data_IF_618977564229
#
_entry.id   IF_618977564229
#
_cell.length_a   1.000
_cell.length_b   1.000
_cell.length_c   1.000
_cell.angle_alpha   90.00
_cell.angle_beta   90.00
_cell.angle_gamma   90.00
#
_symmetry.space_group_name_H-M   'P 1'
#
loop_
_entity.id
_entity.type
_entity.pdbx_description
1 polymer ?
#
# COMPACT_ATOMS: atom_id res chain seq x y z
N UNK A 1 -7.98 -16.66 32.01
CA UNK A 1 -7.86 -15.66 30.19
C UNK A 1 -8.81 -14.66 30.02
N UNK A 2 -10.08 -14.59 30.72
CA UNK A 2 -10.40 -13.34 30.48
C UNK A 2 -10.23 -11.95 31.11
N UNK A 3 -8.89 -12.49 32.23
CA UNK A 3 -8.10 -11.42 33.36
C UNK A 3 -7.24 -10.51 32.60
N UNK A 4 -6.23 -11.36 31.62
CA UNK A 4 -5.40 -10.84 30.97
C UNK A 4 -5.43 -9.73 29.61
N UNK A 5 -6.82 -10.14 28.86
CA UNK A 5 -6.93 -9.24 27.84
C UNK A 5 -7.32 -7.92 28.13
N UNK A 6 -7.75 -7.36 29.97
CA UNK A 6 -7.94 -6.00 30.21
C UNK A 6 -6.47 -5.37 30.80
N UNK A 7 -5.60 -6.53 30.86
CA UNK A 7 -4.36 -5.99 31.05
C UNK A 7 -3.69 -5.05 30.01
N UNK A 8 -4.07 -4.71 28.63
CA UNK A 8 -2.86 -4.16 27.61
C UNK A 8 -3.73 -2.74 27.57
N UNK A 9 -3.96 -2.33 28.64
CA UNK A 9 -3.83 -0.45 28.71
C UNK A 9 -2.82 -0.27 28.63
N UNK A 10 -2.19 0.20 26.71
CA UNK A 10 -1.08 0.19 26.70
C UNK A 10 -0.36 1.39 27.34
N UNK A 11 0.82 0.98 27.83
CA UNK A 11 1.44 1.14 28.71
C UNK A 11 1.97 2.72 28.05
N UNK A 12 1.23 3.77 28.70
CA UNK A 12 1.20 5.24 27.64
C UNK A 12 2.46 5.43 27.47
N UNK A 13 2.98 5.81 26.24
CA UNK A 13 4.10 5.76 26.03
C UNK A 13 4.72 7.10 26.26
N UNK A 14 6.13 7.37 27.17
CA UNK A 14 6.57 8.39 27.74
C UNK A 14 6.96 9.86 27.19
N UNK A 15 6.69 9.94 25.84
CA UNK A 15 6.51 10.94 24.67
C UNK A 15 5.08 11.57 24.92
N UNK A 16 3.84 10.28 25.04
CA UNK A 16 2.66 10.71 25.47
C UNK A 16 2.26 11.38 26.92
N UNK A 17 3.05 10.91 27.88
CA UNK A 17 2.79 11.25 28.74
C UNK A 17 3.43 13.30 29.26
N UNK A 18 4.61 12.96 28.70
CA UNK A 18 5.17 14.26 28.46
C UNK A 18 4.01 15.63 27.97
N UNK A 19 3.65 14.65 26.41
CA UNK A 19 2.47 15.90 25.61
C UNK A 19 1.23 16.02 26.55
N UNK A 20 0.62 14.92 27.28
CA UNK A 20 -0.19 15.46 28.06
C UNK A 20 0.08 16.23 29.74
N UNK A 21 1.19 16.17 30.13
CA UNK A 21 1.62 17.16 30.80
C UNK A 21 1.61 18.57 30.59
N UNK A 22 1.94 18.75 29.18
CA UNK A 22 2.15 20.13 28.97
C UNK A 22 0.81 21.04 28.21
N UNK A 23 0.01 19.90 27.99
CA UNK A 23 -1.53 20.43 27.40
C UNK A 23 -1.60 20.87 28.79
N UNK A 24 -1.87 20.10 29.44
CA UNK A 24 -2.38 20.05 30.86
C UNK A 24 -2.06 21.47 31.53
N UNK A 25 -1.04 22.39 31.73
CA UNK A 25 -0.19 23.15 32.42
C UNK A 25 -1.18 24.45 31.58
N UNK A 26 -1.94 24.15 29.97
CA UNK A 26 -1.83 25.55 29.73
C UNK A 26 -3.32 25.81 29.82
N UNK A 27 -3.84 27.41 30.30
CA UNK A 27 -5.29 27.63 30.94
C UNK A 27 -6.25 27.51 29.79
N UNK A 28 -7.41 26.87 30.13
CA UNK A 28 -8.66 26.95 29.22
C UNK A 28 -9.19 28.40 28.85
N UNK A 29 -9.57 28.52 28.18
CA UNK A 29 -10.22 30.06 27.26
C UNK A 29 -11.67 29.90 27.90
N UNK A 30 -11.78 31.04 28.11
CA UNK A 30 -13.07 31.38 28.48
C UNK A 30 -13.98 31.87 27.16
N UNK A 31 -14.86 32.12 26.81
CA UNK A 31 -16.04 32.60 25.76
C UNK A 31 -15.62 33.69 25.57
N UNK A 32 -15.48 35.26 26.15
CA UNK A 32 -14.75 36.36 25.60
C UNK A 32 -13.48 35.98 25.02
N UNK A 33 -12.37 35.39 26.20
CA UNK A 33 -11.10 35.39 25.27
C UNK A 33 -11.40 34.76 23.72
N UNK A 34 -12.11 33.10 23.86
CA UNK A 34 -12.41 32.53 22.31
C UNK A 34 -12.93 34.11 21.28
N UNK A 35 -13.96 34.94 21.91
CA UNK A 35 -14.40 35.74 21.12
C UNK A 35 -13.21 37.23 20.64
N UNK A 36 -11.82 36.95 21.38
CA UNK A 36 -11.24 38.38 21.12
C UNK A 36 -10.38 38.02 20.52
N UNK A 37 -9.78 36.56 21.03
CA UNK A 37 -8.94 35.96 19.92
C UNK A 37 -9.24 35.38 18.47
N UNK A 38 -10.89 35.57 18.72
CA UNK A 38 -11.47 34.91 17.19
C UNK A 38 -11.02 36.30 16.28
N UNK A 39 -11.21 37.47 16.54
CA UNK A 39 -11.39 38.37 16.34
C UNK A 39 -9.96 38.69 15.72
N UNK A 40 -8.94 38.81 16.86
CA UNK A 40 -7.12 39.09 16.23
C UNK A 40 -6.89 38.26 15.34
N UNK A 41 -7.56 36.66 15.01
CA UNK A 41 -6.89 35.66 13.97
C UNK A 41 -7.62 36.37 12.71
N UNK A 42 -9.07 36.81 12.63
CA UNK A 42 -9.36 37.10 11.55
C UNK A 42 -8.78 38.36 10.86
N UNK A 43 -8.14 39.22 11.59
CA UNK A 43 -7.18 39.73 10.87
C UNK A 43 -5.72 39.82 11.00
N UNK A 44 -5.78 38.75 11.09
CA UNK A 44 -3.97 37.85 10.70
C UNK A 44 -3.17 37.58 11.59
N UNK A 45 -3.64 37.62 13.20
CA UNK A 45 -2.70 37.69 14.24
C UNK A 45 -3.00 36.38 14.15
N UNK A 46 -1.15 36.22 13.85
CA UNK A 46 -0.82 34.42 14.28
C UNK A 46 -0.55 34.22 15.55
N UNK A 47 -0.50 35.31 16.75
CA UNK A 47 -0.32 34.50 18.12
C UNK A 47 -1.76 34.31 18.57
N UNK A 48 -2.92 35.11 18.17
CA UNK A 48 -3.70 34.73 18.65
C UNK A 48 -4.37 33.80 18.14
N UNK A 49 -4.18 33.16 16.36
CA UNK A 49 -4.44 31.72 16.34
C UNK A 49 -3.64 30.52 16.88
N UNK A 50 -2.53 31.30 17.54
CA UNK A 50 -1.35 30.00 18.09
C UNK A 50 -2.19 29.75 19.73
N UNK A 51 -2.80 30.59 20.37
CA UNK A 51 -3.33 30.87 21.59
C UNK A 51 -4.75 30.02 21.71
N UNK A 52 -5.38 30.68 20.61
CA UNK A 52 -6.82 29.54 20.24
C UNK A 52 -6.66 28.17 20.06
N UNK A 53 -5.24 27.85 19.34
CA UNK A 53 -5.64 26.18 19.12
C UNK A 53 -4.93 25.94 20.16
N UNK A 54 -3.71 26.25 20.93
CA UNK A 54 -3.16 25.83 22.22
C UNK A 54 -4.05 25.37 23.76
N UNK A 55 -5.56 26.47 23.83
CA UNK A 55 -6.19 26.42 24.24
C UNK A 55 -7.28 25.30 24.42
N UNK A 56 -7.32 24.83 22.93
CA UNK A 56 -8.17 23.47 22.92
C UNK A 56 -7.20 22.34 22.35
N UNK A 57 -6.03 22.32 23.04
CA UNK A 57 -5.22 20.93 22.76
C UNK A 57 -6.10 19.74 23.55
N UNK A 58 -6.47 20.07 24.70
CA UNK A 58 -7.73 19.23 25.66
C UNK A 58 -8.48 18.62 24.70
N UNK A 59 -9.25 18.89 23.91
CA UNK A 59 -10.50 18.99 22.81
C UNK A 59 -9.79 17.85 22.12
N UNK A 60 -9.05 17.95 21.78
CA UNK A 60 -8.37 16.95 20.35
C UNK A 60 -8.18 15.72 21.07
N UNK A 61 -7.49 15.66 22.31
CA UNK A 61 -7.04 14.17 23.16
C UNK A 61 -8.67 14.23 23.26
N UNK A 62 -9.82 14.64 23.98
CA UNK A 62 -10.65 14.38 24.25
C UNK A 62 -11.48 13.26 22.90
N UNK A 63 -11.05 13.94 22.05
CA UNK A 63 -11.83 13.32 20.72
C UNK A 63 -11.21 12.12 20.21
N UNK A 64 -9.74 12.15 20.00
CA UNK A 64 -9.58 10.80 19.57
C UNK A 64 -9.37 9.60 20.55
N UNK A 65 -9.35 9.65 21.65
CA UNK A 65 -10.26 8.41 22.39
C UNK A 65 -10.99 7.52 22.03
N UNK A 66 -12.35 7.90 21.02
CA UNK A 66 -13.23 7.42 20.24
C UNK A 66 -12.35 7.01 18.57
N UNK A 67 -11.23 6.91 18.64
CA UNK A 67 -10.60 6.51 17.48
C UNK A 67 -9.84 5.42 17.58
N UNK A 68 -8.95 5.10 18.62
CA UNK A 68 -8.22 3.92 19.08
C UNK A 68 -8.54 2.72 18.45
N UNK A 69 -7.76 1.74 18.55
CA UNK A 69 -7.77 0.46 17.77
C UNK A 69 -8.15 0.35 16.71
N UNK A 70 -8.19 1.76 15.75
CA UNK A 70 -8.04 1.57 14.31
C UNK A 70 -7.02 1.56 13.56
N UNK A 71 -6.14 1.04 13.72
CA UNK A 71 -4.47 0.36 12.91
C UNK A 71 -3.38 1.89 13.12
N UNK A 72 -3.85 3.47 13.73
CA UNK A 72 -3.16 4.05 13.96
C UNK A 72 -2.95 4.50 15.42
N UNK A 73 -1.73 4.45 15.97
CA UNK A 73 -1.61 4.93 16.99
C UNK A 73 -2.18 5.94 17.76
N UNK A 74 -2.48 6.33 19.24
CA UNK A 74 -3.31 7.17 19.67
C UNK A 74 -2.44 8.81 18.90
N UNK A 75 -0.53 8.58 19.66
CA UNK A 75 -0.19 10.06 19.31
C UNK A 75 -0.57 10.69 18.00
N UNK A 76 -0.35 9.49 16.90
CA UNK A 76 -0.54 10.10 15.57
C UNK A 76 -2.07 10.72 15.54
N UNK A 77 -3.07 10.14 15.97
CA UNK A 77 -4.31 10.66 15.70
C UNK A 77 -4.49 11.70 16.56
N UNK A 78 -3.82 12.06 17.26
CA UNK A 78 -3.93 13.43 17.99
C UNK A 78 -3.10 14.26 17.00
N UNK A 79 -1.74 14.25 16.48
CA UNK A 79 -1.29 15.02 15.85
C UNK A 79 -1.67 15.88 14.34
N UNK A 80 -3.03 14.55 13.88
CA UNK A 80 -3.62 14.85 12.51
C UNK A 80 -4.70 15.47 13.33
N UNK A 81 -5.02 15.49 14.70
CA UNK A 81 -6.25 16.20 14.93
C UNK A 81 -6.00 17.38 15.26
N UNK A 82 -4.44 17.32 15.54
CA UNK A 82 -4.10 19.14 15.93
C UNK A 82 -3.61 20.33 14.53
N UNK A 83 -3.65 19.00 13.69
CA UNK A 83 -4.15 19.91 11.94
C UNK A 83 -5.14 20.09 12.09
N UNK A 84 -6.12 19.15 12.20
CA UNK A 84 -7.58 19.54 12.30
C UNK A 84 -7.44 20.99 13.05
N UNK A 85 -7.37 21.19 14.22
CA UNK A 85 -8.07 22.16 14.92
C UNK A 85 -7.08 23.26 14.11
N UNK A 86 -5.93 23.43 13.95
CA UNK A 86 -5.31 24.51 13.26
C UNK A 86 -5.83 25.12 12.25
N UNK A 87 -6.39 24.19 11.44
CA UNK A 87 -7.36 25.14 10.01
C UNK A 87 -8.74 25.49 10.88
N UNK A 88 -8.97 24.52 12.02
CA UNK A 88 -10.24 25.64 12.36
C UNK A 88 -10.25 26.75 12.44
N UNK A 89 -9.07 26.91 13.38
CA UNK A 89 -8.50 28.10 14.31
C UNK A 89 -8.48 29.55 12.69
N UNK A 90 -7.88 28.88 11.89
CA UNK A 90 -7.70 29.75 11.01
C UNK A 90 -8.51 30.22 10.21
N UNK A 91 -10.03 29.29 10.55
CA UNK A 91 -11.46 29.52 9.05
C UNK A 91 -12.50 30.10 10.42
N UNK A 92 -11.99 29.93 11.47
CA UNK A 92 -13.05 30.20 12.93
C UNK A 92 -14.42 31.84 12.53
N UNK A 93 -14.90 31.77 12.68
CA UNK A 93 -15.98 32.85 12.27
C UNK A 93 -16.26 33.06 13.83
N UNK A 94 -16.24 34.28 14.14
CA UNK A 94 -16.40 34.89 15.71
C UNK A 94 -17.66 35.48 15.41
N UNK A 95 -18.15 36.04 14.77
CA UNK A 95 -19.31 36.30 14.55
C UNK A 95 -20.30 35.91 14.31
N UNK A 96 -20.30 34.58 13.92
CA UNK A 96 -21.10 33.20 14.53
C UNK A 96 -21.40 33.54 15.96
N UNK A 97 -22.37 33.60 16.59
CA UNK A 97 -22.31 32.97 18.04
C UNK A 97 -22.22 31.53 18.58
N UNK A 98 -21.63 31.28 17.88
CA UNK A 98 -21.46 29.48 18.18
C UNK A 98 -19.71 29.46 18.83
N UNK A 99 -19.95 28.51 20.02
CA UNK A 99 -18.13 28.00 20.89
C UNK A 99 -17.01 27.84 19.85
N UNK A 100 -16.26 28.03 19.83
CA UNK A 100 -15.03 27.71 19.04
C UNK A 100 -15.10 26.06 18.87
N UNK A 101 -15.14 25.44 20.29
CA UNK A 101 -15.06 23.83 20.49
C UNK A 101 -15.87 23.05 19.65
N UNK A 102 -17.09 24.08 19.23
CA UNK A 102 -18.59 23.26 18.43
C UNK A 102 -17.86 23.15 17.10
N UNK A 103 -17.47 24.28 16.33
CA UNK A 103 -16.79 24.40 15.24
C UNK A 103 -15.02 23.74 14.79
N UNK A 104 -14.55 23.62 15.93
CA UNK A 104 -13.01 23.06 15.80
C UNK A 104 -13.44 21.06 16.05
N UNK A 105 -14.63 20.81 16.34
CA UNK A 105 -14.74 19.37 16.56
C UNK A 105 -15.25 18.82 15.62
N UNK A 106 -15.60 19.38 14.63
CA UNK A 106 -16.32 18.91 13.08
C UNK A 106 -14.48 18.85 12.13
N UNK A 107 -13.75 19.73 12.39
CA UNK A 107 -12.86 19.79 11.68
C UNK A 107 -11.61 18.43 12.29
N UNK A 108 -11.79 18.42 13.54
CA UNK A 108 -10.52 17.49 14.17
C UNK A 108 -10.89 16.30 13.97
N UNK A 109 -12.12 16.10 14.06
CA UNK A 109 -13.16 14.55 13.30
C UNK A 109 -12.71 14.39 12.14
N UNK A 110 -13.22 15.05 10.90
CA UNK A 110 -12.53 15.26 10.13
C UNK A 110 -11.38 14.76 9.12
N UNK A 111 -10.04 15.49 9.97
CA UNK A 111 -8.68 15.33 9.86
C UNK A 111 -8.40 13.83 10.48
N UNK A 112 -8.96 13.35 11.88
CA UNK A 112 -8.97 11.81 12.49
C UNK A 112 -9.15 10.91 11.31
N UNK A 113 -10.19 11.49 10.94
CA UNK A 113 -11.22 10.32 9.93
C UNK A 113 -10.27 9.96 8.61
N UNK A 114 -9.89 10.80 8.22
CA UNK A 114 -9.65 10.91 6.81
C UNK A 114 -7.46 10.36 7.07
N UNK A 115 -7.32 10.85 8.25
CA UNK A 115 -5.80 9.72 8.88
C UNK A 115 -6.13 8.72 8.64
N UNK A 116 -7.12 8.09 8.84
CA UNK A 116 -7.28 6.53 9.23
C UNK A 116 -7.61 6.15 7.60
N UNK A 117 -8.70 6.60 7.51
CA UNK A 117 -8.91 6.37 5.78
C UNK A 117 -7.39 6.37 4.76
N UNK A 118 -6.84 6.73 4.67
CA UNK A 118 -5.36 6.90 4.36
C UNK A 118 -4.22 6.00 4.82
N UNK A 119 -3.98 5.90 5.89
CA UNK A 119 -2.70 5.77 6.89
C UNK A 119 -3.23 4.30 7.92
N UNK A 120 -4.15 4.31 8.31
CA UNK A 120 -4.70 2.65 9.05
C UNK A 120 -4.44 0.81 8.40
N UNK A 121 -3.96 1.47 7.10
CA UNK A 121 -3.46 0.03 5.99
C UNK A 121 -2.35 -0.08 5.48
N UNK A 122 -1.38 -1.00 5.51
CA UNK A 122 -0.30 -1.22 5.07
C UNK A 122 -0.38 -1.11 4.14
N UNK A 123 -1.19 -1.42 3.24
CA UNK A 123 -1.31 -1.43 1.23
C UNK A 123 -2.45 -0.20 1.33
N UNK A 124 -1.91 0.59 0.82
CA UNK A 124 -3.28 2.16 1.15
C UNK A 124 -3.84 1.82 -0.09
N UNK A 125 -5.17 2.25 -0.05
CA UNK A 125 -6.61 2.32 -0.57
C UNK A 125 -6.83 3.59 -0.87
N UNK A 126 -7.26 3.88 -2.05
CA UNK A 126 -8.18 5.35 -2.25
C UNK A 126 -9.32 5.56 -1.22
N UNK A 127 -9.93 6.68 -1.13
CA UNK A 127 -10.99 6.85 -0.30
C UNK A 127 -12.31 6.54 -0.84
N UNK A 128 -12.34 6.65 -2.37
CA UNK A 128 -13.55 6.23 -2.30
C UNK A 128 -13.50 4.54 -2.27
N UNK A 129 -12.59 4.14 -2.25
CA UNK A 129 -12.88 2.26 -2.53
C UNK A 129 -13.20 2.35 -0.79
N UNK A 130 -12.35 2.68 0.20
CA UNK A 130 -12.36 2.40 1.65
C UNK A 130 -13.98 3.33 1.86
N UNK A 131 -14.53 4.23 1.51
CA UNK A 131 -16.23 4.20 1.53
C UNK A 131 -16.78 3.12 0.89
N UNK A 132 -16.91 2.46 0.21
CA UNK A 132 -17.45 1.32 -0.53
C UNK A 132 -17.15 0.21 0.47
N UNK A 133 -15.81 -0.63 1.02
CA UNK A 133 -15.47 -1.23 1.57
C UNK A 133 -16.62 -1.01 3.11
N UNK A 134 -16.87 0.18 4.09
CA UNK A 134 -17.79 0.92 4.83
C UNK A 134 -19.09 0.23 4.88
N UNK A 135 -19.74 0.93 3.31
CA UNK A 135 -21.63 0.35 2.88
C UNK A 135 -20.99 -1.10 2.88
N UNK A 136 -20.34 -1.66 2.18
CA UNK A 136 -20.17 -3.38 2.12
C UNK A 136 -20.82 -3.85 3.63
N UNK A 137 -19.62 -3.20 4.30
CA UNK A 137 -19.57 -4.20 5.76
C UNK A 137 -20.72 -3.42 6.60
N UNK A 138 -21.31 -2.50 6.38
CA UNK A 138 -22.34 -2.38 7.30
C UNK A 138 -23.69 -3.12 6.60
N UNK A 139 -23.87 -3.16 5.21
CA UNK A 139 -25.26 -3.81 4.61
C UNK A 139 -24.99 -5.48 5.00
N UNK A 140 -23.29 -5.63 5.21
CA UNK A 140 -23.15 -7.19 5.68
C UNK A 140 -23.58 -7.52 6.64
N UNK A 141 -23.35 -6.57 8.35
CA UNK A 141 -23.71 -6.64 9.55
C UNK A 141 -24.97 -6.89 9.83
N UNK A 142 -25.74 -5.77 8.94
CA UNK A 142 -27.18 -5.11 8.74
C UNK A 142 -28.00 -6.95 8.08
N UNK A 143 -27.67 -7.30 7.20
CA UNK A 143 -28.14 -8.60 6.56
C UNK A 143 -28.10 -9.93 7.57
N UNK A 144 -26.53 -9.78 8.25
CA UNK A 144 -26.20 -10.87 8.85
C UNK A 144 -27.16 -11.00 10.67
N UNK A 145 -27.33 -9.55 10.94
CA UNK A 145 -28.54 -9.69 12.02
C UNK A 145 -29.99 -10.02 11.40
N UNK A 146 -30.65 -9.94 10.48
CA UNK A 146 -31.51 -10.39 9.43
C UNK A 146 -31.70 -11.67 9.21
N UNK A 147 -30.62 -12.12 8.88
CA UNK A 147 -30.43 -13.86 8.36
C UNK A 147 -30.41 -14.61 9.74
N UNK A 148 -29.80 -14.74 10.43
CA UNK A 148 -28.80 -15.19 11.69
C UNK A 148 -27.95 -16.08 10.70
N UNK A 149 -27.05 -15.67 10.19
CA UNK A 149 -26.00 -16.30 9.39
C UNK A 149 -25.14 -15.12 8.67
N UNK A 150 -24.61 -15.31 8.15
CA UNK A 150 -23.44 -14.10 7.32
C UNK A 150 -23.93 -14.57 5.85
N UNK A 151 -24.09 -13.14 5.21
CA UNK A 151 -24.60 -12.66 3.94
C UNK A 151 -23.47 -13.12 2.91
N UNK A 152 -24.22 -13.99 1.76
CA UNK A 152 -23.86 -13.93 0.49
C UNK A 152 -23.17 -12.65 -0.26
N UNK A 153 -22.39 -12.77 -1.30
CA UNK A 153 -21.74 -11.76 -1.89
C UNK A 153 -23.37 -10.96 -2.39
N UNK A 154 -23.72 -12.03 -3.15
CA UNK A 154 -25.08 -11.78 -3.78
C UNK A 154 -26.20 -10.98 -3.34
N UNK A 155 -26.26 -11.24 -2.14
CA UNK A 155 -27.21 -11.11 -1.15
C UNK A 155 -26.60 -9.41 -1.18
N UNK A 156 -25.96 -9.23 -0.96
CA UNK A 156 -25.37 -7.90 -0.21
C UNK A 156 -24.80 -7.10 -1.28
N UNK A 157 -24.99 -7.63 -2.75
CA UNK A 157 -24.80 -6.84 -3.86
C UNK A 157 -26.61 -6.67 -4.24
N UNK A 158 -27.37 -7.15 -4.03
CA UNK A 158 -28.95 -6.79 -4.55
C UNK A 158 -29.98 -5.74 -3.64
N UNK A 159 -29.07 -6.23 -1.98
CA UNK A 159 -29.56 -4.66 -0.99
C UNK A 159 -28.70 -3.33 -1.13
N UNK A 160 -27.80 -3.27 -1.84
CA UNK A 160 -27.13 -2.60 -2.44
C UNK A 160 -27.64 -1.61 -3.23
N UNK A 161 -27.79 -2.51 -4.42
CA UNK A 161 -28.68 -2.47 -5.73
C UNK A 161 -27.49 -1.20 -6.54
N UNK A 162 -26.77 -1.00 -6.25
CA UNK A 162 -25.73 -0.07 -6.75
C UNK A 162 -24.14 -0.51 -7.19
N UNK A 163 -24.21 -2.16 -6.68
CA UNK A 163 -22.84 -2.95 -7.57
C UNK A 163 -23.31 -4.33 -7.98
N UNK A 164 -22.70 -4.63 -8.64
CA UNK A 164 -22.12 -6.24 -9.06
C UNK A 164 -22.09 -7.36 -7.80
N UNK A 165 -22.15 -8.61 -8.50
CA UNK A 165 -21.69 -9.36 -7.00
C UNK A 165 -20.06 -9.62 -7.56
N UNK A 166 -20.20 -9.38 -8.31
CA UNK A 166 -18.29 -9.43 -8.51
C UNK A 166 -17.83 -8.29 -8.28
N UNK A 167 -18.21 -6.81 -8.08
CA UNK A 167 -17.57 -5.94 -7.39
C UNK A 167 -17.65 -6.23 -5.57
N UNK A 168 -18.65 -6.38 -5.06
CA UNK A 168 -18.67 -7.31 -3.88
C UNK A 168 -17.86 -8.36 -3.50
N UNK A 169 -17.88 -9.26 -4.45
CA UNK A 169 -15.99 -9.66 -4.01
C UNK A 169 -14.98 -9.15 -3.64
N UNK A 170 -14.95 -8.56 -5.10
CA UNK A 170 -13.52 -8.21 -5.32
C UNK A 170 -13.28 -6.92 -4.11
N UNK A 171 -14.05 -6.48 -3.50
CA UNK A 171 -14.20 -5.70 -2.33
C UNK A 171 -13.90 -6.05 -0.86
N UNK A 172 -14.98 -7.62 -0.64
CA UNK A 172 -14.45 -8.51 0.20
C UNK A 172 -13.08 -8.71 0.17
N UNK A 173 -12.59 -9.27 -1.17
CA UNK A 173 -11.25 -9.28 -1.15
C UNK A 173 -10.18 -8.19 -0.03
N UNK A 174 -10.51 -7.16 -0.44
CA UNK A 174 -9.57 -6.36 -0.06
C UNK A 174 -9.80 -6.12 1.34
N UNK A 175 -11.06 -6.22 1.82
CA UNK A 175 -10.99 -6.56 3.41
C UNK A 175 -10.34 -7.07 4.32
N UNK A 176 -9.11 -8.15 3.74
CA UNK A 176 -8.61 -9.01 4.03
C UNK A 176 -6.72 -8.17 4.45
N UNK A 177 -6.61 -8.13 5.66
CA UNK A 177 -5.13 -7.38 6.39
C UNK A 177 -4.01 -8.28 5.74
N UNK A 178 -2.93 -7.77 5.86
CA UNK A 178 -1.66 -8.41 5.25
C UNK A 178 -1.39 -9.17 6.55
N UNK A 179 -0.59 -10.71 6.41
CA UNK A 179 -0.42 -10.98 7.94
C UNK A 179 1.28 -10.65 7.60
N UNK A 180 2.11 -10.86 9.06
CA UNK A 180 3.32 -10.75 8.92
C UNK A 180 4.44 -12.21 8.52
N UNK A 181 4.78 -12.30 7.97
CA UNK A 181 5.83 -13.36 7.82
C UNK A 181 6.86 -13.65 8.87
N UNK A 182 6.92 -12.89 9.86
CA UNK A 182 7.29 -12.99 11.40
C UNK A 182 6.40 -14.00 11.87
N UNK A 183 5.34 -14.12 12.33
CA UNK A 183 4.68 -14.51 12.96
C UNK A 183 4.69 -16.03 12.97
N UNK A 184 4.74 -16.35 14.16
CA UNK A 184 5.69 -17.82 13.87
C UNK A 184 4.16 -18.81 13.82
N UNK A 185 4.98 -20.12 13.55
CA UNK A 185 4.15 -21.13 12.93
C UNK A 185 4.27 -22.19 13.57
N UNK A 186 2.85 -23.05 14.51
CA UNK A 186 3.49 -24.43 15.38
C UNK A 186 3.54 -24.08 16.85
N UNK A 187 3.58 -25.01 17.51
CA UNK A 187 3.45 -25.03 19.01
C UNK A 187 5.24 -24.67 19.69
N UNK A 188 5.87 -24.68 19.23
CA UNK A 188 7.64 -24.65 18.68
C UNK A 188 8.03 -23.47 19.00
N UNK A 189 7.49 -22.57 18.00
CA UNK A 189 7.81 -21.05 17.99
C UNK A 189 9.06 -20.94 17.07
N UNK A 190 9.42 -21.92 16.88
CA UNK A 190 10.71 -21.63 15.92
C UNK A 190 11.32 -21.29 14.46
N UNK A 191 9.84 -21.77 13.65
CA UNK A 191 9.27 -21.48 12.64
C UNK A 191 8.77 -20.61 12.35
N UNK A 192 8.87 -19.37 11.63
CA UNK A 192 7.66 -18.22 11.02
C UNK A 192 6.94 -18.70 9.65
N UNK A 193 6.62 -17.71 9.81
CA UNK A 193 5.21 -18.34 7.66
C UNK A 193 6.09 -17.71 6.87
N UNK A 194 6.88 -17.03 6.86
CA UNK A 194 7.91 -16.46 5.87
C UNK A 194 8.90 -17.42 5.47
N UNK A 195 9.47 -18.46 6.29
CA UNK A 195 10.25 -20.07 6.38
C UNK A 195 9.84 -20.60 5.51
N UNK A 196 8.03 -20.40 5.30
CA UNK A 196 7.11 -21.99 4.50
C UNK A 196 6.80 -21.50 2.71
N UNK A 197 7.15 -19.97 2.96
CA UNK A 197 7.15 -19.24 1.42
C UNK A 197 8.59 -19.76 0.45
N UNK A 198 7.72 -20.54 -0.75
CA UNK A 198 8.59 -21.25 -1.99
C UNK A 198 9.19 -19.81 -2.37
N UNK A 199 10.28 -19.65 -2.70
CA UNK A 199 10.93 -18.52 -3.74
C UNK A 199 10.74 -19.19 -5.13
N UNK A 200 9.98 -18.59 -5.88
CA UNK A 200 10.07 -18.87 -7.43
C UNK A 200 10.39 -18.00 -8.43
N UNK A 201 10.99 -17.32 -7.93
CA UNK A 201 11.98 -16.38 -8.69
C UNK A 201 13.12 -16.66 -8.96
N UNK A 202 14.04 -17.64 -8.39
CA UNK A 202 15.04 -18.23 -8.53
C UNK A 202 14.80 -19.79 -9.72
N UNK A 203 15.74 -19.68 -10.33
CA UNK A 203 15.62 -21.32 -10.90
C UNK A 203 16.07 -22.46 -10.00
N UNK A 204 15.37 -23.78 -10.28
CA UNK A 204 15.49 -24.67 -9.41
C UNK A 204 17.04 -25.33 -9.96
N UNK A 205 18.28 -26.11 -9.15
CA UNK A 205 19.04 -26.38 -9.96
C UNK A 205 18.64 -27.65 -10.72
N UNK A 206 18.30 -28.40 -11.09
CA UNK A 206 17.92 -28.87 -12.28
C UNK A 206 17.66 -28.16 -13.23
N UNK A 207 16.72 -27.07 -13.77
CA UNK A 207 16.35 -25.82 -14.64
C UNK A 207 17.59 -25.53 -14.79
N UNK A 208 18.99 -24.91 -14.07
CA UNK A 208 19.94 -24.79 -14.06
C UNK A 208 21.24 -25.25 -14.93
N UNK A 209 21.30 -27.05 -14.87
CA UNK A 209 21.61 -28.12 -15.15
C UNK A 209 21.18 -28.28 -16.54
N UNK A 210 19.89 -28.31 -17.38
CA UNK A 210 19.60 -28.23 -18.01
C UNK A 210 19.94 -26.78 -19.00
N UNK A 211 19.50 -26.30 -18.53
CA UNK A 211 20.05 -24.41 -19.21
C UNK A 211 21.68 -24.78 -20.12
N UNK A 212 22.32 -25.28 -18.76
CA UNK A 212 23.96 -25.71 -19.18
C UNK A 212 23.98 -26.87 -20.36
N UNK A 213 23.41 -28.31 -20.29
CA UNK A 213 23.15 -28.80 -21.11
C UNK A 213 23.13 -28.66 -22.45
N UNK A 214 21.51 -27.95 -22.63
CA UNK A 214 20.95 -27.06 -23.91
C UNK A 214 22.44 -25.93 -24.38
N UNK A 215 23.09 -25.40 -23.60
CA UNK A 215 23.71 -24.52 -24.18
C UNK A 215 25.10 -25.54 -24.58
N UNK A 216 26.05 -26.12 -24.00
CA UNK A 216 26.91 -27.63 -24.76
C UNK A 216 26.38 -27.97 -25.83
N UNK A 217 25.16 -28.71 -25.73
CA UNK A 217 23.92 -29.26 -26.90
C UNK A 217 24.62 -28.14 -28.13
N UNK A 218 23.94 -26.61 -28.33
CA UNK A 218 23.81 -26.08 -28.89
C UNK A 218 25.18 -25.64 -29.77
N UNK A 219 26.43 -25.83 -28.78
CA UNK A 219 27.59 -25.85 -28.54
C UNK A 219 28.17 -26.30 -30.05
N UNK A 220 28.11 -27.81 -29.54
CA UNK A 220 28.66 -28.70 -30.26
C UNK A 220 27.79 -28.84 -31.65
N UNK A 221 26.38 -28.46 -31.99
CA UNK A 221 25.25 -28.45 -33.18
C UNK A 221 26.14 -27.30 -33.61
N UNK A 222 26.72 -25.90 -33.33
CA UNK A 222 27.21 -25.04 -34.32
C UNK A 222 28.51 -25.58 -34.86
N UNK A 223 29.42 -26.27 -34.04
CA UNK A 223 30.70 -26.74 -34.53
C UNK A 223 30.95 -27.73 -35.91
N UNK A 224 29.41 -28.28 -36.07
CA UNK A 224 29.34 -28.80 -37.37
C UNK A 224 29.28 -27.80 -38.75
N UNK A 225 29.01 -26.72 -38.05
CA UNK A 225 28.76 -25.73 -39.20
C UNK A 225 30.50 -25.20 -39.65
N UNK A 226 30.21 -24.60 -40.76
CA UNK A 226 31.26 -23.45 -41.02
C UNK A 226 31.68 -22.27 -40.55
N UNK A 227 32.66 -21.89 -40.66
CA UNK A 227 33.05 -20.91 -39.24
C UNK A 227 32.42 -19.89 -40.19
N UNK A 228 31.71 -19.16 -41.84
CA UNK A 228 31.19 -18.32 -41.63
C UNK A 228 29.13 -18.52 -40.82
N UNK A 229 28.97 -19.76 -41.27
CA UNK A 229 27.89 -20.13 -40.91
C UNK A 229 27.41 -20.13 -39.48
N UNK A 230 28.31 -20.25 -38.42
CA UNK A 230 28.82 -20.24 -37.37
C UNK A 230 28.70 -19.07 -36.49
N UNK A 231 29.70 -17.84 -37.07
CA UNK A 231 29.51 -16.55 -36.53
C UNK A 231 28.19 -16.26 -37.30
N UNK A 232 27.64 -16.24 -38.56
CA UNK A 232 26.31 -15.77 -38.78
C UNK A 232 24.91 -15.86 -37.79
N UNK A 233 25.18 -17.36 -37.18
CA UNK A 233 23.87 -17.96 -36.45
C UNK A 233 24.72 -17.34 -35.24
N UNK A 234 25.49 -16.50 -34.71
CA UNK A 234 25.92 -16.30 -33.49
C UNK A 234 25.39 -14.90 -32.96
N UNK A 235 25.83 -14.51 -33.83
CA UNK A 235 24.96 -12.87 -34.17
C UNK A 235 24.16 -13.01 -34.38
N UNK A 236 23.49 -13.64 -35.37
CA UNK A 236 21.57 -13.43 -35.38
C UNK A 236 21.05 -13.68 -34.38
N UNK A 237 21.26 -14.77 -33.28
CA UNK A 237 20.72 -14.99 -32.19
C UNK A 237 21.37 -14.58 -30.89
N UNK A 238 22.73 -13.71 -30.45
CA UNK A 238 23.27 -13.22 -29.77
C UNK A 238 23.53 -14.13 -28.75
N UNK A 239 24.16 -15.50 -29.13
CA UNK A 239 24.64 -16.84 -28.21
C UNK A 239 25.71 -16.41 -27.92
N UNK A 240 26.22 -15.29 -27.62
CA UNK A 240 28.11 -14.70 -27.21
C UNK A 240 27.58 -13.44 -26.05
N UNK A 241 26.61 -12.34 -26.61
CA UNK A 241 26.47 -11.42 -26.22
C UNK A 241 25.47 -11.55 -25.99
N UNK A 242 24.58 -12.07 -26.08
CA UNK A 242 23.20 -11.76 -25.81
C UNK A 242 21.85 -10.65 -26.99
N UNK A 243 23.34 -10.40 -27.64
CA UNK A 243 22.66 -9.23 -28.60
C UNK A 243 22.01 -9.79 -30.00
N UNK A 244 20.95 -9.42 -30.39
CA UNK A 244 20.72 -9.98 -32.18
C UNK A 244 20.76 -8.98 -32.93
N UNK A 245 21.73 -9.57 -34.15
CA UNK A 245 22.10 -8.66 -34.88
C UNK A 245 21.23 -8.92 -36.12
N UNK A 246 20.79 -7.93 -37.32
CA UNK A 246 20.08 -7.63 -37.84
C UNK A 246 20.84 -8.46 -39.24
N UNK A 247 20.12 -8.75 -40.35
CA UNK A 247 20.94 -9.24 -41.34
C UNK A 247 22.04 -8.13 -42.11
N UNK A 248 21.24 -6.73 -41.83
CA UNK A 248 22.21 -5.57 -42.40
C UNK A 248 23.29 -5.55 -41.77
N UNK A 249 23.30 -5.38 -40.44
CA UNK A 249 24.82 -5.58 -39.89
C UNK A 249 25.68 -6.44 -39.65
N UNK A 250 24.88 -7.54 -39.49
CA UNK A 250 25.94 -8.68 -39.88
C UNK A 250 26.23 -8.67 -41.78
N UNK A 251 25.61 -8.31 -42.44
CA UNK A 251 26.50 -8.34 -43.52
C UNK A 251 27.75 -7.08 -43.88
N UNK A 252 27.09 -6.10 -43.10
CA UNK A 252 28.25 -5.08 -43.01
C UNK A 252 29.68 -5.71 -42.18
N UNK A 253 29.16 -6.67 -40.86
CA UNK A 253 30.54 -6.71 -40.40
C UNK A 253 31.26 -8.28 -41.32
N UNK A 254 30.88 -8.57 -41.68
CA UNK A 254 31.41 -9.84 -43.06
C UNK A 254 31.59 -9.68 -44.47
N UNK A 255 31.34 -8.20 -44.24
CA UNK A 255 31.50 -7.78 -45.94
C UNK A 255 30.91 -8.33 -47.08
N UNK A 256 29.67 -8.85 -46.40
CA UNK A 256 28.94 -9.51 -47.77
C UNK A 256 27.31 -8.68 -47.32
N UNK A 257 26.68 -8.55 -48.78
CA UNK A 257 25.38 -7.99 -48.94
C UNK A 257 24.53 -8.86 -48.15
N UNK A 258 23.32 -7.99 -47.36
CA UNK A 258 22.28 -8.54 -46.97
C UNK A 258 21.56 -9.85 -46.95
N UNK A 259 21.32 -9.58 -48.40
CA UNK A 259 20.68 -10.93 -48.86
C UNK A 259 21.84 -12.33 -49.10
N UNK A 260 23.38 -12.14 -49.17
CA UNK A 260 24.20 -13.34 -48.67
C UNK A 260 24.05 -13.50 -47.59
N UNK A 261 23.58 -12.72 -46.37
CA UNK A 261 23.39 -13.28 -44.86
C UNK A 261 22.22 -14.23 -44.59
N UNK A 262 21.38 -13.58 -45.54
CA UNK A 262 20.14 -14.81 -45.39
C UNK A 262 20.21 -15.51 -45.56
N UNK A 263 20.81 -15.87 -46.95
CA UNK A 263 21.30 -17.39 -47.88
C UNK A 263 22.33 -18.22 -46.90
N UNK A 264 23.66 -17.65 -46.12
CA UNK A 264 24.14 -18.39 -44.95
C UNK A 264 23.02 -18.92 -44.19
N UNK A 265 22.55 -18.16 -43.57
CA UNK A 265 21.26 -18.36 -42.50
C UNK A 265 20.40 -19.64 -42.38
N UNK A 266 19.54 -19.33 -44.01
CA UNK A 266 18.93 -20.59 -44.32
C UNK A 266 19.59 -21.83 -44.43
N UNK A 267 20.61 -21.77 -44.91
CA UNK A 267 21.61 -23.20 -45.49
C UNK A 267 22.31 -23.46 -43.80
N UNK A 268 22.58 -23.00 -42.89
CA UNK A 268 22.71 -22.99 -41.70
C UNK A 268 22.02 -23.57 -40.82
N UNK A 269 20.69 -22.98 -41.23
CA UNK A 269 19.88 -24.19 -40.25
C UNK A 269 19.25 -25.04 -40.89
N UNK A 270 18.98 -25.22 -42.31
CA UNK A 270 18.98 -26.58 -42.86
C UNK A 270 19.75 -27.89 -42.76
N UNK A 271 21.16 -27.56 -42.78
CA UNK A 271 22.27 -28.48 -42.15
C UNK A 271 22.25 -28.77 -40.15
N UNK A 272 21.85 -27.67 -39.70
CA UNK A 272 21.15 -27.67 -37.90
C UNK A 272 20.44 -28.87 -37.76
N UNK A 273 19.48 -28.44 -38.68
CA UNK A 273 17.96 -29.82 -38.89
C UNK A 273 18.61 -30.83 -39.23
N UNK A 274 19.01 -31.21 -40.44
CA UNK A 274 19.42 -32.47 -40.60
C UNK A 274 20.53 -33.25 -39.54
N UNK A 275 21.69 -32.19 -38.71
CA UNK A 275 22.48 -33.05 -38.12
C UNK A 275 21.48 -33.30 -36.91
N UNK A 276 20.49 -32.70 -36.38
CA UNK A 276 19.82 -32.55 -35.19
C UNK A 276 18.87 -33.87 -35.02
N UNK A 277 18.75 -34.77 -36.46
CA UNK A 277 18.00 -36.14 -36.63
C UNK A 277 19.00 -37.05 -36.05
#
# INVERSE_FOLDING_TARGET
MEKEQQNAAEKISEPLQIYLNEIGQIPLLSEEEERSLGEKSSRGDEEARRRLSEGNLRLVVSLAKHYTGRGIPLMDLIQEGNMGLMRAAEKYDYTKENRFSTYASWWIKEAMQRAIDQQSREIRVPVHVAENMKRVQKTARELQQSLGRDATPKEIAEKLGDKSEDDVKNIINYLQNPVSLETPVGDDGENSLGDMVEDRSGDTPEEAMNALVQKEEVKELLEKLNDREREVIRLRYGLEDGRTHTLEEIGEKLGVTRERVRQIEARALEKLRESAK
#
